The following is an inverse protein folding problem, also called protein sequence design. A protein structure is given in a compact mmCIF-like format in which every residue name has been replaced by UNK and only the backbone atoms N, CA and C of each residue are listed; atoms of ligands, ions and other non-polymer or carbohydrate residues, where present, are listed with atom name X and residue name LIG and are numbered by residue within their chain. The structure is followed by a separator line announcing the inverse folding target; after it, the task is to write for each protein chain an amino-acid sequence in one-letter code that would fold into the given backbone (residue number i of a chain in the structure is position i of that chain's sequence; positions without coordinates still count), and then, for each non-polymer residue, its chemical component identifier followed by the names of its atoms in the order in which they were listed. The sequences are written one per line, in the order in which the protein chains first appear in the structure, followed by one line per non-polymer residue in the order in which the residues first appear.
data_IF_598817802282
#
_entry.id   IF_598817802282
#
_cell.length_a   1.000
_cell.length_b   1.000
_cell.length_c   1.000
_cell.angle_alpha   90.00
_cell.angle_beta   90.00
_cell.angle_gamma   90.00
#
_symmetry.space_group_name_H-M   'P 1'
#
loop_
_entity.id
_entity.type
_entity.pdbx_description
1 polymer ?
#
# COMPACT_ATOMS: atom_id res chain seq x y z
N UNK A 1 9.74 -3.83 -20.46
CA UNK A 1 10.10 -5.37 -18.92
C UNK A 1 9.02 -4.66 -17.42
N UNK A 2 8.10 -5.69 -17.26
CA UNK A 2 7.57 -5.07 -15.92
C UNK A 2 8.22 -6.15 -14.63
N UNK A 3 8.92 -5.34 -14.15
CA UNK A 3 9.54 -6.00 -12.81
C UNK A 3 8.27 -6.13 -11.77
N UNK A 4 7.46 -6.67 -12.17
CA UNK A 4 6.45 -7.50 -11.54
C UNK A 4 7.04 -8.21 -10.10
N UNK A 5 7.57 -7.87 -9.02
CA UNK A 5 7.98 -8.52 -7.99
C UNK A 5 6.84 -9.97 -7.48
N UNK A 6 7.35 -11.11 -7.91
CA UNK A 6 6.35 -12.18 -7.36
C UNK A 6 6.07 -11.81 -5.77
N UNK A 7 7.02 -11.26 -4.84
CA UNK A 7 7.03 -11.22 -3.37
C UNK A 7 5.75 -10.10 -3.20
N UNK A 8 4.87 -10.19 -2.30
CA UNK A 8 4.24 -9.06 -1.71
C UNK A 8 4.87 -7.48 -1.14
N UNK A 9 5.04 -6.35 -1.34
CA UNK A 9 5.02 -5.31 -0.95
C UNK A 9 4.37 -4.85 -0.06
N UNK A 10 3.50 -5.34 0.57
CA UNK A 10 2.79 -4.85 2.09
C UNK A 10 2.72 -6.25 3.18
N UNK A 11 3.11 -6.39 3.93
CA UNK A 11 2.49 -6.76 4.99
C UNK A 11 1.21 -7.07 5.33
N UNK A 12 0.53 -7.81 5.08
CA UNK A 12 -0.94 -7.75 5.42
C UNK A 12 -1.46 -7.61 6.80
N UNK A 13 -0.52 -8.47 7.70
CA UNK A 13 -0.84 -8.16 9.35
C UNK A 13 -1.12 -6.61 9.87
N UNK A 14 0.05 -5.42 9.52
CA UNK A 14 0.09 -4.70 9.65
C UNK A 14 -0.85 -3.60 8.54
N UNK A 15 -1.13 -3.55 7.62
CA UNK A 15 -2.13 -3.07 6.91
C UNK A 15 -3.44 -3.85 7.67
N UNK A 16 -3.89 -4.56 8.48
CA UNK A 16 -5.17 -5.43 8.88
C UNK A 16 -5.28 -4.41 10.45
N UNK A 17 -3.89 -4.88 11.06
CA UNK A 17 -3.86 -3.68 12.43
C UNK A 17 -4.25 -2.57 11.58
N UNK A 18 -3.87 -1.50 11.24
CA UNK A 18 -4.14 -0.24 10.86
C UNK A 18 -5.63 0.35 10.47
N UNK A 19 -5.70 -0.84 9.62
CA UNK A 19 -7.53 -0.85 9.22
C UNK A 19 -8.37 -0.94 10.14
N UNK A 20 -8.15 -2.08 11.25
CA UNK A 20 -9.20 -2.32 12.23
C UNK A 20 -8.98 -0.74 13.34
N UNK A 21 -7.98 -0.54 13.64
CA UNK A 21 -7.43 0.86 14.49
C UNK A 21 -8.35 1.86 13.81
N UNK A 22 -8.24 2.11 12.45
CA UNK A 22 -9.06 3.39 11.65
C UNK A 22 -10.88 3.11 11.91
N UNK A 23 -11.54 2.06 11.95
CA UNK A 23 -12.53 1.39 11.78
C UNK A 23 -12.63 1.82 13.16
N UNK A 24 -11.98 1.80 14.25
CA UNK A 24 -12.39 1.93 15.84
C UNK A 24 -13.77 3.45 15.99
N UNK A 25 -12.69 4.30 15.11
CA UNK A 25 -12.66 5.91 14.83
C UNK A 25 -14.32 6.04 14.19
N UNK A 26 -14.83 4.90 13.60
CA UNK A 26 -15.93 5.10 12.33
C UNK A 26 -17.26 5.23 13.44
N UNK A 27 -18.11 5.32 13.18
CA UNK A 27 -19.59 5.53 13.92
C UNK A 27 -19.87 3.97 13.39
N UNK A 28 -19.70 3.74 11.91
CA UNK A 28 -20.20 2.27 11.84
C UNK A 28 -18.67 1.51 11.64
N UNK A 29 -18.58 0.56 12.86
CA UNK A 29 -17.57 0.15 12.79
C UNK A 29 -17.72 -1.36 12.16
N UNK A 30 -16.24 -1.58 11.20
CA UNK A 30 -16.31 -3.06 10.82
C UNK A 30 -15.07 -3.67 11.16
N UNK A 31 -15.65 -4.71 11.55
CA UNK A 31 -14.47 -5.37 12.53
C UNK A 31 -13.59 -6.52 11.66
N UNK A 32 -13.73 -6.61 10.48
CA UNK A 32 -12.97 -7.70 9.81
C UNK A 32 -12.51 -7.14 8.46
N UNK A 33 -11.59 -7.33 7.76
CA UNK A 33 -10.81 -7.03 6.67
C UNK A 33 -10.47 -8.07 5.51
N UNK A 34 -11.38 -7.59 4.20
CA UNK A 34 -11.73 -8.61 3.33
C UNK A 34 -10.38 -8.51 2.50
N UNK A 35 -9.70 -9.65 1.76
CA UNK A 35 -8.85 -9.95 0.78
C UNK A 35 -8.38 -9.05 0.06
N UNK A 36 -9.66 -8.72 -0.85
CA UNK A 36 -9.38 -7.89 -1.87
C UNK A 36 -9.39 -6.22 -1.34
N UNK A 37 -9.20 -6.00 -0.13
CA UNK A 37 -8.46 -4.82 0.19
C UNK A 37 -7.09 -4.71 0.10
N UNK A 38 -6.83 -6.18 0.73
CA UNK A 38 -5.16 -5.92 0.41
C UNK A 38 -4.80 -5.72 -0.99
N UNK A 39 -5.01 -6.82 -2.36
CA UNK A 39 -4.84 -6.74 -3.35
C UNK A 39 -4.90 -5.26 -3.79
N UNK A 40 -6.19 -4.37 -3.62
CA UNK A 40 -6.68 -3.21 -3.91
C UNK A 40 -5.21 -1.98 -3.36
N UNK A 41 -4.83 -1.99 -2.37
CA UNK A 41 -3.97 -1.67 -1.14
C UNK A 41 -2.38 -1.95 -1.91
N UNK A 42 -2.03 -2.78 -2.53
CA UNK A 42 -0.86 -3.92 -3.54
C UNK A 42 -0.68 -3.13 -4.24
N UNK A 43 -2.10 -3.09 -5.20
CA UNK A 43 -2.09 -1.69 -6.68
C UNK A 43 -1.36 -0.42 -6.65
N UNK A 44 -2.28 -0.28 -5.27
CA UNK A 44 -1.92 1.70 -5.18
C UNK A 44 -0.70 2.00 -4.99
N UNK A 45 0.16 0.90 -4.00
CA UNK A 45 1.52 1.35 -3.47
C UNK A 45 2.47 0.88 -4.96
N UNK A 46 2.18 -0.08 -5.79
CA UNK A 46 2.85 -0.15 -6.87
C UNK A 46 2.83 1.20 -7.70
N UNK A 47 1.51 1.55 -7.95
CA UNK A 47 1.20 2.93 -8.49
C UNK A 47 1.94 4.08 -7.92
N UNK A 48 2.32 4.30 -6.97
CA UNK A 48 2.43 5.15 -6.04
C UNK A 48 4.03 5.13 -6.24
N UNK A 49 5.15 3.86 -5.55
CA UNK A 49 5.96 4.11 -5.99
C UNK A 49 6.52 4.27 -7.54
N UNK A 50 6.02 3.46 -8.57
CA UNK A 50 6.37 3.60 -9.93
C UNK A 50 5.73 4.95 -10.60
N UNK A 51 5.19 6.02 -9.77
CA UNK A 51 5.04 7.49 -9.80
C UNK A 51 6.06 8.56 -9.57
N UNK A 52 6.35 8.02 -8.02
CA UNK A 52 7.17 8.55 -7.31
C UNK A 52 8.70 8.58 -8.15
N UNK A 53 9.08 7.50 -8.46
CA UNK A 53 10.35 6.85 -9.25
C UNK A 53 10.45 7.81 -10.66
N UNK A 54 9.32 7.53 -11.68
CA UNK A 54 9.24 8.61 -12.91
C UNK A 54 9.38 10.33 -12.67
N UNK A 55 8.41 10.56 -11.73
CA UNK A 55 8.82 11.85 -11.10
C UNK A 55 10.45 12.45 -10.39
N UNK A 56 10.83 11.43 -9.95
CA UNK A 56 12.40 11.85 -9.06
C UNK A 56 13.40 12.82 -9.77
N UNK A 57 13.40 13.95 -10.03
CA UNK A 57 14.35 14.58 -11.20
C UNK A 57 16.23 13.44 -10.38
N UNK A 58 16.72 13.34 -11.69
CA UNK A 58 18.23 13.06 -11.14
C UNK A 58 19.03 13.32 -9.93
N UNK A 59 18.37 14.46 -9.78
CA UNK A 59 19.32 15.22 -8.28
C UNK A 59 18.93 14.52 -7.29
N UNK A 60 19.85 13.61 -7.11
CA UNK A 60 20.30 12.85 -5.67
C UNK A 60 20.10 11.61 -5.92
N UNK A 61 20.92 10.81 -5.75
CA UNK A 61 20.61 9.00 -5.92
C UNK A 61 19.26 8.42 -4.46
N UNK A 62 19.02 9.86 -4.07
CA UNK A 62 17.83 9.23 -2.61
C UNK A 62 16.36 10.04 -2.96
N UNK A 63 15.36 9.16 -3.34
CA UNK A 63 13.95 9.69 -3.05
C UNK A 63 13.91 10.03 -1.81
N UNK A 64 12.93 10.71 -1.42
CA UNK A 64 12.72 11.28 0.03
C UNK A 64 11.36 11.37 0.06
#
# INVERSE_FOLDING_TARGET
MSADCKTPLLNRSKVRQFALTMAEQRAHKFNRVGGEFFVRCEAQLKNFIRDQVHRHPSVGKTIK
#
